data_IF_033586676248
#
_entry.id   IF_033586676248
#
_cell.length_a   1.000
_cell.length_b   1.000
_cell.length_c   1.000
_cell.angle_alpha   90.00
_cell.angle_beta   90.00
_cell.angle_gamma   90.00
#
_symmetry.space_group_name_H-M   'P 1'
#
loop_
_entity.id
_entity.type
_entity.pdbx_description
1 polymer ?
#
# COMPACT_ATOMS: atom_id res chain seq x y z
N UNK A 1 9.57 -25.91 45.69
CA UNK A 1 9.97 -24.46 45.00
C UNK A 1 10.86 -24.67 43.66
N UNK A 2 11.89 -25.31 43.60
CA UNK A 2 12.67 -25.29 42.59
C UNK A 2 13.04 -25.62 40.85
N UNK A 3 11.29 -26.78 41.36
CA UNK A 3 10.76 -26.83 39.87
C UNK A 3 10.09 -25.23 39.30
N UNK A 4 9.25 -24.42 40.13
CA UNK A 4 8.81 -23.37 39.41
C UNK A 4 10.26 -22.20 39.29
N UNK A 5 11.09 -22.36 39.85
CA UNK A 5 12.14 -21.63 39.42
C UNK A 5 12.66 -21.76 37.97
N UNK A 6 12.99 -23.12 38.08
CA UNK A 6 13.73 -23.56 36.73
C UNK A 6 12.64 -23.91 35.35
N UNK A 7 11.82 -23.79 35.13
CA UNK A 7 10.01 -23.25 34.56
C UNK A 7 9.92 -22.27 34.17
N UNK A 8 10.47 -21.19 35.13
CA UNK A 8 10.53 -19.64 34.60
C UNK A 8 11.70 -19.27 33.83
N UNK A 9 13.16 -19.96 33.95
CA UNK A 9 13.80 -19.62 33.53
C UNK A 9 14.06 -20.03 31.97
N UNK A 10 13.61 -21.39 31.49
CA UNK A 10 13.45 -21.93 30.32
C UNK A 10 12.29 -21.10 29.59
N UNK A 11 11.19 -20.74 30.33
CA UNK A 11 10.28 -19.66 29.82
C UNK A 11 11.05 -18.19 29.35
N UNK A 12 11.87 -17.74 30.54
CA UNK A 12 12.65 -16.37 30.14
C UNK A 12 13.27 -16.71 28.93
N UNK A 13 14.31 -17.85 28.67
CA UNK A 13 15.32 -18.19 27.78
C UNK A 13 14.67 -18.02 26.31
N UNK A 14 13.61 -19.20 26.11
CA UNK A 14 12.75 -18.86 25.44
C UNK A 14 12.12 -17.96 24.69
N UNK A 15 11.69 -17.15 25.36
CA UNK A 15 11.07 -15.56 25.12
C UNK A 15 12.11 -14.84 24.50
N UNK A 16 13.23 -14.79 25.01
CA UNK A 16 14.87 -14.40 24.86
C UNK A 16 15.37 -14.36 23.50
N UNK A 17 15.38 -15.67 22.86
CA UNK A 17 15.75 -16.26 21.90
C UNK A 17 14.31 -16.12 20.24
N UNK A 18 13.36 -16.00 21.16
CA UNK A 18 11.70 -15.61 19.43
C UNK A 18 12.23 -14.25 19.92
N UNK A 19 12.10 -13.25 20.51
CA UNK A 19 12.64 -12.03 20.70
C UNK A 19 13.52 -11.38 19.52
N UNK A 20 15.00 -11.99 19.76
CA UNK A 20 15.77 -11.99 18.89
C UNK A 20 15.59 -12.29 17.46
N UNK A 21 15.02 -13.72 17.84
CA UNK A 21 14.81 -13.93 15.92
C UNK A 21 13.76 -13.24 15.45
N UNK A 22 12.58 -12.30 16.08
CA UNK A 22 11.53 -11.74 15.50
C UNK A 22 12.36 -10.32 15.20
N UNK A 23 13.13 -9.68 15.95
CA UNK A 23 14.10 -8.76 14.87
C UNK A 23 15.54 -8.76 14.22
N UNK A 24 16.01 -10.41 14.49
CA UNK A 24 17.01 -10.81 13.32
C UNK A 24 16.02 -10.47 11.53
N UNK A 25 14.37 -11.03 12.16
CA UNK A 25 14.01 -11.10 10.57
C UNK A 25 13.41 -9.85 10.64
N UNK A 26 13.21 -8.59 11.15
CA UNK A 26 12.30 -7.59 10.61
C UNK A 26 13.73 -6.61 10.36
N UNK A 27 15.20 -7.28 10.88
CA UNK A 27 15.97 -6.37 10.39
C UNK A 27 16.35 -6.66 8.40
N UNK A 28 16.65 -8.25 8.74
CA UNK A 28 16.35 -9.25 7.00
C UNK A 28 15.72 -8.47 6.64
N UNK A 29 14.25 -7.97 6.54
CA UNK A 29 13.45 -7.94 5.60
C UNK A 29 13.54 -6.33 5.63
N UNK A 30 14.29 -5.10 6.49
CA UNK A 30 14.71 -3.84 6.39
C UNK A 30 16.00 -3.87 4.72
N UNK A 31 16.88 -5.05 5.03
CA UNK A 31 17.95 -4.95 3.76
C UNK A 31 17.61 -5.72 2.94
N UNK A 32 16.81 -6.15 2.75
CA UNK A 32 15.94 -6.66 1.30
C UNK A 32 15.13 -5.42 0.88
N UNK A 33 14.77 -4.92 1.14
CA UNK A 33 14.01 -3.35 1.06
C UNK A 33 14.95 -2.60 0.86
N UNK A 34 15.97 -2.30 1.60
CA UNK A 34 17.74 -1.81 0.97
C UNK A 34 18.16 -1.82 -0.45
N UNK A 35 18.53 -3.55 -0.54
CA UNK A 35 18.51 -4.15 -1.63
C UNK A 35 18.02 -3.80 -3.13
N UNK A 36 16.49 -4.23 -2.68
CA UNK A 36 15.35 -3.49 -3.69
C UNK A 36 15.90 -1.80 -4.26
N UNK A 37 15.52 -1.35 -3.09
CA UNK A 37 15.83 0.46 -3.71
C UNK A 37 17.23 0.67 -4.36
N UNK A 38 18.59 -0.51 -4.29
CA UNK A 38 19.33 -0.31 -4.73
C UNK A 38 19.50 -0.09 -5.80
N UNK A 39 19.14 -1.60 -5.99
CA UNK A 39 18.77 -2.18 -7.72
C UNK A 39 18.11 -0.86 -8.47
N UNK A 40 16.64 -0.40 -7.94
CA UNK A 40 16.24 0.53 -8.70
C UNK A 40 17.01 1.91 -9.36
N UNK A 41 17.58 2.44 -8.27
CA UNK A 41 18.66 2.99 -8.30
C UNK A 41 20.25 3.24 -9.33
N UNK A 42 20.35 1.76 -9.35
CA UNK A 42 21.33 1.23 -10.11
C UNK A 42 20.68 1.61 -11.97
N UNK A 43 19.30 0.78 -11.81
CA UNK A 43 19.24 0.72 -12.78
C UNK A 43 18.15 2.44 -13.58
N UNK A 44 18.04 3.08 -12.70
CA UNK A 44 17.91 4.42 -13.02
C UNK A 44 19.01 4.85 -13.67
N UNK A 45 19.94 5.37 -12.81
CA UNK A 45 21.34 5.72 -12.95
C UNK A 45 21.92 4.98 -14.56
N UNK A 46 22.07 3.91 -14.66
CA UNK A 46 22.52 3.36 -15.67
C UNK A 46 21.35 3.61 -16.73
N UNK A 47 20.16 3.45 -16.91
CA UNK A 47 19.28 4.35 -18.50
C UNK A 47 19.75 5.23 -18.73
N UNK A 48 19.52 6.58 -17.50
CA UNK A 48 20.16 8.00 -17.77
C UNK A 48 21.53 8.18 -18.24
N UNK A 49 22.24 7.29 -18.37
CA UNK A 49 23.36 7.15 -18.86
C UNK A 49 24.09 6.42 -19.99
N UNK A 50 23.73 5.52 -20.07
CA UNK A 50 23.89 4.38 -21.45
C UNK A 50 22.97 3.65 -21.93
N UNK A 51 21.55 3.86 -21.91
CA UNK A 51 20.13 3.47 -22.94
C UNK A 51 20.56 3.28 -24.26
N UNK A 52 21.05 4.80 -24.64
CA UNK A 52 21.79 4.83 -26.57
C UNK A 52 22.48 3.81 -26.43
N UNK A 53 23.42 3.38 -25.81
CA UNK A 53 24.64 2.04 -26.13
C UNK A 53 24.60 1.03 -25.36
N UNK A 54 23.31 0.88 -24.88
CA UNK A 54 22.81 -0.34 -23.87
C UNK A 54 23.09 -1.86 -25.00
N UNK A 55 23.58 -2.66 -24.42
CA UNK A 55 23.94 -3.80 -24.71
C UNK A 55 22.41 -4.42 -24.77
N UNK A 56 22.29 -5.68 -26.17
CA UNK A 56 20.96 -6.42 -26.75
C UNK A 56 20.43 -6.92 -25.29
N UNK A 57 21.25 -7.41 -24.31
CA UNK A 57 19.82 -7.75 -23.37
C UNK A 57 19.32 -7.16 -22.65
N UNK A 58 19.98 -5.77 -22.20
CA UNK A 58 19.55 -4.00 -21.72
C UNK A 58 18.48 -3.35 -22.29
N UNK A 59 18.91 -3.33 -23.45
CA UNK A 59 18.48 -2.61 -24.84
C UNK A 59 16.71 -2.67 -24.58
N UNK A 60 15.62 -3.92 -24.65
CA UNK A 60 14.66 -4.58 -24.45
C UNK A 60 13.88 -3.53 -23.03
N UNK A 61 14.89 -4.05 -22.18
CA UNK A 61 14.31 -3.35 -20.75
C UNK A 61 14.79 -0.86 -20.83
N UNK A 62 15.19 -1.23 -21.72
CA UNK A 62 15.62 0.61 -21.44
C UNK A 62 14.30 0.83 -22.37
N UNK A 63 13.73 -0.14 -23.47
CA UNK A 63 12.58 0.50 -23.99
C UNK A 63 11.66 0.45 -23.65
N UNK A 64 11.33 -0.53 -22.65
CA UNK A 64 9.90 -0.79 -21.68
C UNK A 64 9.64 0.42 -20.72
N UNK A 65 11.18 1.14 -20.24
CA UNK A 65 11.53 2.37 -19.69
C UNK A 65 11.09 3.84 -20.07
N UNK A 66 11.28 4.10 -21.54
CA UNK A 66 11.40 4.86 -22.41
C UNK A 66 9.68 4.61 -22.85
N UNK A 67 9.05 4.00 -22.95
CA UNK A 67 7.71 3.51 -23.61
C UNK A 67 6.54 4.02 -22.27
N UNK A 68 7.19 3.21 -21.21
CA UNK A 68 6.56 3.54 -19.78
C UNK A 68 6.55 5.04 -19.62
N UNK A 69 7.50 5.96 -19.41
CA UNK A 69 7.89 7.36 -19.06
C UNK A 69 6.91 8.40 -20.55
N UNK A 70 6.96 7.56 -21.81
CA UNK A 70 6.04 8.19 -22.71
C UNK A 70 4.75 8.12 -22.22
N UNK A 71 4.28 7.28 -22.00
CA UNK A 71 2.80 6.86 -21.28
C UNK A 71 2.45 8.02 -19.90
N UNK A 72 3.31 7.69 -19.14
CA UNK A 72 3.09 8.80 -18.05
C UNK A 72 2.94 10.42 -18.43
N UNK A 73 4.10 10.76 -19.43
CA UNK A 73 3.86 11.98 -19.80
C UNK A 73 2.39 12.49 -20.45
N UNK A 74 1.59 11.43 -21.51
CA UNK A 74 0.70 11.46 -22.10
C UNK A 74 -0.48 11.79 -20.84
N UNK A 75 -0.26 10.30 -19.78
CA UNK A 75 -1.71 10.54 -18.74
C UNK A 75 -1.44 11.78 -17.90
N UNK A 76 -0.30 13.03 -17.63
CA UNK A 76 -0.53 13.76 -16.61
C UNK A 76 -0.49 15.19 -18.12
N UNK A 77 -0.48 14.68 -19.37
CA UNK A 77 -1.15 16.06 -20.34
C UNK A 77 -3.05 15.94 -20.49
N UNK A 78 -3.07 14.73 -20.06
CA UNK A 78 -4.71 14.25 -20.36
C UNK A 78 -5.36 14.99 -18.37
N UNK A 79 -4.51 14.63 -17.60
CA UNK A 79 -4.64 15.12 -15.98
C UNK A 79 -4.88 16.38 -16.43
N UNK A 80 -4.20 17.37 -16.73
CA UNK A 80 -3.97 18.96 -17.01
C UNK A 80 -4.85 19.32 -17.56
N UNK A 81 -5.47 18.88 -18.86
CA UNK A 81 -6.31 19.02 -19.43
C UNK A 81 -7.74 18.75 -18.95
N UNK A 82 -7.86 18.21 -18.33
CA UNK A 82 -9.05 17.94 -17.48
C UNK A 82 -9.55 19.08 -16.47
N UNK A 83 -8.04 19.11 -15.34
CA UNK A 83 -8.01 20.16 -14.44
C UNK A 83 -8.42 21.74 -15.13
N UNK A 84 -7.40 21.77 -15.97
CA UNK A 84 -7.82 23.47 -16.85
C UNK A 84 -9.42 23.21 -17.37
N UNK A 85 -9.80 22.21 -17.47
CA UNK A 85 -11.22 22.16 -18.34
C UNK A 85 -12.10 22.27 -16.87
N UNK A 86 -11.95 21.72 -15.90
CA UNK A 86 -12.67 22.29 -14.09
C UNK A 86 -12.32 23.39 -14.22
N UNK A 87 -11.98 24.12 -14.49
CA UNK A 87 -11.26 25.67 -13.71
C UNK A 87 -12.34 26.65 -14.53
N UNK A 88 -12.44 26.37 -16.14
CA UNK A 88 -13.38 26.92 -16.88
C UNK A 88 -14.74 26.84 -16.39
N UNK A 89 -14.99 25.50 -16.24
CA UNK A 89 -16.71 25.38 -15.89
C UNK A 89 -16.79 25.96 -14.56
N UNK A 90 -17.63 27.06 -15.12
CA UNK A 90 -18.70 27.76 -14.60
C UNK A 90 -19.68 26.98 -13.62
N UNK A 91 -20.38 26.60 -12.08
CA UNK A 91 -21.55 26.15 -12.38
C UNK A 91 -22.83 26.82 -12.31
N UNK A 92 -23.43 26.75 -12.91
CA UNK A 92 -24.82 27.32 -13.33
C UNK A 92 -25.30 27.83 -11.59
N UNK A 93 -25.19 28.83 -10.94
CA UNK A 93 -25.67 29.61 -10.16
C UNK A 93 -26.95 28.83 -9.40
N UNK A 94 -26.74 28.35 -8.13
CA UNK A 94 -26.96 27.74 -7.00
C UNK A 94 -28.75 27.19 -7.31
N UNK A 95 -29.15 25.84 -7.72
CA UNK A 95 -29.81 25.43 -6.92
C UNK A 95 -29.50 24.81 -5.86
N UNK A 96 -30.12 25.43 -4.66
CA UNK A 96 -29.58 25.26 -3.42
C UNK A 96 -29.58 23.55 -3.37
N UNK A 97 -28.54 23.26 -2.25
CA UNK A 97 -27.93 22.35 -1.62
C UNK A 97 -29.03 22.41 -0.52
N UNK A 98 -30.38 21.74 -0.22
CA UNK A 98 -30.95 21.64 0.95
C UNK A 98 -29.88 21.05 1.92
N UNK A 99 -29.18 21.85 3.03
CA UNK A 99 -28.95 21.70 3.87
C UNK A 99 -29.51 20.10 4.51
N UNK A 100 -28.66 19.38 4.09
CA UNK A 100 -28.41 18.00 4.67
C UNK A 100 -28.58 18.13 6.56
N UNK A 101 -29.68 18.75 7.23
CA UNK A 101 -29.54 18.25 8.25
C UNK A 101 -29.10 16.70 8.42
N UNK A 102 -28.49 16.65 9.42
CA UNK A 102 -27.93 14.89 9.83
C UNK A 102 -28.91 14.73 10.49
N UNK A 103 -30.28 13.65 10.26
CA UNK A 103 -30.89 13.21 11.05
C UNK A 103 -29.77 11.69 12.04
N UNK A 104 -29.77 11.38 13.26
CA UNK A 104 -29.18 11.36 14.23
C UNK A 104 -29.66 9.99 13.76
N UNK A 105 -29.22 8.91 13.72
CA UNK A 105 -30.01 7.64 13.32
C UNK A 105 -30.49 7.15 14.99
N UNK A 106 -32.04 7.44 14.42
CA UNK A 106 -32.82 7.06 15.54
C UNK A 106 -32.26 5.03 16.05
N UNK A 107 -32.27 4.35 17.14
CA UNK A 107 -32.00 2.97 17.20
C UNK A 107 -33.28 1.94 16.81
N UNK A 108 -32.57 1.43 15.48
CA UNK A 108 -33.90 0.51 15.21
C UNK A 108 -33.90 -0.80 16.41
N UNK A 109 -34.93 -1.07 16.75
CA UNK A 109 -34.57 -2.38 17.70
C UNK A 109 -35.55 -3.45 16.37
N UNK A 110 -34.16 -4.45 15.97
CA UNK A 110 -34.37 -5.37 15.44
C UNK A 110 -35.28 -6.32 16.04
N UNK A 111 -36.49 -6.57 16.05
CA UNK A 111 -37.04 -8.23 16.75
C UNK A 111 -35.96 -9.64 16.20
N UNK A 112 -35.62 -9.76 17.07
CA UNK A 112 -34.98 -11.51 16.68
C UNK A 112 -36.61 -12.83 16.74
N UNK A 113 -37.07 -12.72 15.58
CA UNK A 113 -37.70 -13.92 15.91
C UNK A 113 -37.32 -15.28 15.39
N UNK A 114 -37.26 -15.88 16.76
CA UNK A 114 -36.90 -17.26 16.82
C UNK A 114 -37.15 -18.08 16.03
N UNK A 115 -36.44 -18.78 14.88
CA UNK A 115 -37.39 -19.62 14.28
C UNK A 115 -37.15 -21.55 15.60
N UNK A 116 -38.37 -22.05 15.28
CA UNK A 116 -38.51 -23.42 16.49
C UNK A 116 -37.56 -24.57 15.56
N UNK A 117 -36.65 -24.90 16.38
CA UNK A 117 -36.10 -25.90 15.84
C UNK A 117 -37.03 -27.29 15.56
N UNK A 118 -36.70 -28.29 14.53
CA UNK A 118 -37.26 -29.04 14.49
C UNK A 118 -37.48 -30.52 15.31
N UNK A 119 -38.12 -30.97 15.66
CA UNK A 119 -38.15 -32.23 16.56
C UNK A 119 -37.78 -33.39 15.75
N UNK A 120 -37.04 -34.51 16.50
CA UNK A 120 -36.30 -35.50 15.95
C UNK A 120 -37.22 -36.69 15.05
#
# INVERSE_FOLDING_TARGET
>A
RDKVAGAAHAVGDRAKYASRMTRMTVDCNAELERVKRTYTEIGRLYYENYRDTADAFLAELCQQVTDANARVAELEAQMDELRAAAKEYRPAPDLHTVDAEVVEPEDIEVEVTEEPAPEE
#
